data_IF_780247791579
#
_entry.id   IF_780247791579
#
_cell.length_a   1.000
_cell.length_b   1.000
_cell.length_c   1.000
_cell.angle_alpha   90.00
_cell.angle_beta   90.00
_cell.angle_gamma   90.00
#
_symmetry.space_group_name_H-M   'P 1'
#
loop_
_entity.id
_entity.type
_entity.pdbx_description
1 polymer ?
#
# COMPACT_ATOMS: atom_id res chain seq x y z
N UNK A 1 -2.24 12.26 -18.39
CA UNK A 1 -2.05 11.44 -18.37
C UNK A 1 -1.41 10.27 -17.39
N UNK A 2 -2.04 9.89 -16.88
CA UNK A 2 -1.29 8.76 -15.94
C UNK A 2 -0.69 7.80 -16.41
N UNK A 3 0.22 7.32 -16.08
CA UNK A 3 1.32 6.25 -16.75
C UNK A 3 2.10 5.45 -15.62
N UNK A 4 2.07 4.05 -16.05
CA UNK A 4 2.56 3.24 -15.05
C UNK A 4 4.00 3.99 -14.20
N UNK A 5 4.80 4.86 -15.16
CA UNK A 5 5.94 5.13 -14.28
C UNK A 5 5.58 6.62 -13.31
N UNK A 6 4.30 7.12 -13.72
CA UNK A 6 3.48 8.46 -12.95
C UNK A 6 3.41 7.18 -11.62
N UNK A 7 2.42 6.73 -12.10
CA UNK A 7 2.23 5.77 -10.90
C UNK A 7 2.67 4.76 -9.83
N UNK A 8 4.06 4.43 -10.74
CA UNK A 8 4.87 3.73 -9.18
C UNK A 8 5.50 5.42 -8.63
N UNK A 9 5.42 6.32 -9.14
CA UNK A 9 6.30 7.52 -8.43
C UNK A 9 5.24 7.82 -7.41
N UNK A 10 3.84 8.27 -7.60
CA UNK A 10 2.92 8.53 -6.76
C UNK A 10 2.44 7.23 -5.60
N UNK A 11 2.83 6.20 -5.94
CA UNK A 11 2.51 4.86 -4.89
C UNK A 11 3.82 5.25 -3.80
N UNK A 12 5.20 5.13 -4.56
CA UNK A 12 6.69 5.51 -3.48
C UNK A 12 6.22 6.66 -2.55
N UNK A 13 5.70 7.62 -3.65
CA UNK A 13 5.34 9.21 -2.55
C UNK A 13 4.21 8.67 -1.60
N UNK A 14 3.56 8.14 -1.81
CA UNK A 14 2.12 7.62 -0.44
C UNK A 14 3.01 6.56 0.47
N UNK A 15 3.76 5.73 -0.06
CA UNK A 15 4.28 5.30 1.00
C UNK A 15 5.18 5.88 1.80
N UNK A 16 6.18 6.64 1.41
CA UNK A 16 6.84 7.45 2.22
C UNK A 16 6.17 8.72 3.64
N UNK A 17 5.27 8.58 2.96
CA UNK A 17 4.30 9.41 3.73
C UNK A 17 3.70 8.43 4.98
N UNK A 18 3.33 7.14 4.22
CA UNK A 18 2.91 6.50 5.05
C UNK A 18 3.72 5.86 6.26
N UNK A 19 5.37 5.71 5.95
CA UNK A 19 6.32 5.51 7.02
C UNK A 19 6.90 6.86 7.84
N UNK A 20 6.86 7.72 7.64
CA UNK A 20 6.65 9.13 8.52
C UNK A 20 5.25 8.76 9.51
N UNK A 21 4.07 8.47 8.81
CA UNK A 21 3.12 8.52 10.44
C UNK A 21 3.60 7.13 11.00
N UNK A 22 4.33 5.85 10.44
CA UNK A 22 4.44 4.90 11.30
C UNK A 22 3.34 3.90 11.32
N UNK A 23 2.75 3.75 9.67
CA UNK A 23 1.94 2.71 9.50
C UNK A 23 2.77 1.85 8.77
N UNK A 24 3.54 2.63 7.87
CA UNK A 24 4.09 1.18 7.55
C UNK A 24 6.04 0.91 7.31
N UNK A 25 6.81 0.14 6.93
CA UNK A 25 7.78 0.40 7.02
C UNK A 25 8.79 -0.66 5.74
N UNK A 26 10.21 -0.71 5.52
CA UNK A 26 10.70 -1.12 4.49
C UNK A 26 10.18 -0.71 3.29
N UNK A 27 10.54 0.75 2.78
CA UNK A 27 10.25 0.91 1.34
C UNK A 27 11.20 0.57 0.56
N UNK A 28 12.22 -0.08 0.42
CA UNK A 28 13.29 -0.21 -0.08
C UNK A 28 12.57 -1.82 -0.95
N UNK A 29 11.99 -2.51 0.15
CA UNK A 29 11.85 -3.81 -0.45
C UNK A 29 10.18 -3.20 -1.46
N UNK A 30 8.99 -2.42 -0.59
CA UNK A 30 8.16 -1.92 -1.14
C UNK A 30 8.52 -1.65 -2.72
N UNK A 31 9.53 -0.90 -2.61
CA UNK A 31 9.70 0.01 -4.20
C UNK A 31 10.06 -1.45 -5.39
N UNK A 32 10.96 -2.00 -4.18
CA UNK A 32 11.45 -3.41 -5.44
C UNK A 32 10.32 -4.46 -5.99
N UNK A 33 9.52 -4.24 -4.92
CA UNK A 33 8.01 -5.63 -5.15
C UNK A 33 6.83 -4.46 -5.85
N UNK A 34 7.13 -3.72 -6.01
CA UNK A 34 5.67 -2.79 -6.40
C UNK A 34 5.65 -2.81 -8.03
N UNK A 35 4.15 -3.12 -8.50
CA UNK A 35 4.02 -3.15 -9.88
C UNK A 35 2.89 -2.44 -10.29
N UNK A 36 2.96 -1.78 -11.43
CA UNK A 36 2.02 -0.59 -11.79
C UNK A 36 1.94 -1.22 -13.43
N UNK A 37 0.94 -1.79 -14.03
CA UNK A 37 0.64 -2.04 -15.08
C UNK A 37 -0.34 -1.50 -15.96
N UNK A 38 -0.76 -1.22 -16.95
CA UNK A 38 -1.76 -1.13 -17.81
C UNK A 38 -2.78 -2.19 -18.03
N UNK A 39 -3.53 -2.57 -17.61
CA UNK A 39 -4.84 -4.21 -17.63
C UNK A 39 -4.50 -3.98 -19.14
N UNK A 40 -4.34 -5.37 -19.44
CA UNK A 40 -4.52 -5.83 -20.77
C UNK A 40 -6.06 -5.76 -21.35
N UNK A 41 -7.13 -5.97 -20.74
CA UNK A 41 -8.09 -5.74 -21.43
C UNK A 41 -9.60 -4.16 -21.36
N UNK A 42 -8.44 -3.75 -20.55
CA UNK A 42 -9.14 -2.09 -20.29
C UNK A 42 -8.08 -1.01 -20.33
N UNK A 43 -8.01 -0.53 -21.74
CA UNK A 43 -6.45 0.40 -22.05
C UNK A 43 -7.10 1.60 -21.10
N UNK A 44 -7.92 2.06 -20.54
CA UNK A 44 -8.53 2.86 -19.61
C UNK A 44 -8.28 2.79 -17.90
N UNK A 45 -7.38 1.22 -17.78
CA UNK A 45 -7.36 1.15 -16.29
C UNK A 45 -6.24 1.04 -15.83
N UNK A 46 -5.29 1.46 -15.21
CA UNK A 46 -4.51 1.10 -14.76
C UNK A 46 -4.10 0.48 -13.15
N UNK A 47 -3.47 -0.65 -13.00
CA UNK A 47 -3.53 -1.37 -12.08
C UNK A 47 -2.22 -1.60 -11.07
N UNK A 48 -2.65 -1.72 -10.06
CA UNK A 48 -1.65 -1.34 -8.90
C UNK A 48 -1.09 -3.26 -8.10
N UNK A 49 -0.22 -3.24 -7.22
CA UNK A 49 -0.08 -4.21 -6.85
C UNK A 49 1.18 -3.56 -5.77
N UNK A 50 0.52 -3.18 -4.69
CA UNK A 50 1.06 -2.54 -3.77
C UNK A 50 1.38 -3.80 -1.84
N UNK A 51 2.41 -4.53 -1.89
CA UNK A 51 2.49 -5.13 -1.36
C UNK A 51 3.03 -4.58 -0.06
N UNK A 52 2.00 -4.39 1.18
CA UNK A 52 2.56 -3.49 2.27
C UNK A 52 3.65 -4.39 3.31
N UNK A 53 4.55 -3.65 3.87
CA UNK A 53 4.81 -4.31 5.17
C UNK A 53 3.98 -3.27 6.29
N UNK A 54 2.98 -3.79 7.11
CA UNK A 54 2.09 -2.71 8.38
C UNK A 54 2.94 -3.19 9.54
N UNK A 55 3.65 -1.92 9.72
CA UNK A 55 4.21 -1.73 11.48
C UNK A 55 2.93 -2.50 12.45
N UNK A 56 3.85 -3.15 13.30
CA UNK A 56 2.70 -4.41 14.66
C UNK A 56 1.82 -5.62 13.54
N UNK A 57 1.66 -5.09 12.28
CA UNK A 57 1.10 -6.39 11.88
C UNK A 57 0.02 -6.97 12.38
N UNK A 58 -0.75 -5.72 12.95
CA UNK A 58 -1.94 -6.29 13.50
C UNK A 58 -3.48 -5.47 12.11
N UNK A 59 -3.79 -7.33 11.54
CA UNK A 59 -4.25 -7.14 10.17
C UNK A 59 -5.98 -7.40 10.70
N UNK A 60 -5.91 -8.33 12.18
CA UNK A 60 -7.55 -8.40 12.43
C UNK A 60 -7.20 -7.99 14.03
N UNK A 61 -8.47 -7.33 14.62
CA UNK A 61 -8.44 -6.97 15.94
C UNK A 61 -10.24 -7.95 16.22
N UNK A 62 -10.67 -8.23 17.43
CA UNK A 62 -11.67 -9.11 17.68
C UNK A 62 -12.02 -8.27 19.15
N UNK A 63 -13.09 -7.32 19.26
CA UNK A 63 -13.06 -6.67 20.48
C UNK A 63 -14.31 -7.30 21.03
N UNK A 64 -14.62 -7.72 22.45
CA UNK A 64 -15.60 -7.78 23.41
C UNK A 64 -16.04 -6.49 24.42
N UNK A 65 -17.40 -6.51 23.76
CA UNK A 65 -18.17 -5.81 24.68
C UNK A 65 -18.74 -6.30 26.33
N UNK A 66 -18.16 -6.55 27.48
CA UNK A 66 -18.72 -7.29 28.76
C UNK A 66 -18.73 -5.90 30.00
N UNK A 67 -19.78 -6.52 30.74
CA UNK A 67 -19.57 -5.04 31.98
C UNK A 67 -18.54 -5.50 33.20
N UNK A 68 -17.15 -4.66 33.64
CA UNK A 68 -16.88 -4.96 34.39
C UNK A 68 -17.09 -4.76 35.42
N UNK A 69 -17.35 -6.00 36.92
CA UNK A 69 -17.37 -5.85 38.44
C UNK A 69 -16.46 -4.73 38.72
#
# INVERSE_FOLDING_TARGET
IVTPLTGKGEALGWFRDMETLGLVEGFDQFAGDLVVARNDADVNRLDFLLPPDLINQLIVTAARIAFRL
#
